data_IF_550672544150
#
_entry.id   IF_550672544150
#
_cell.length_a   1.000
_cell.length_b   1.000
_cell.length_c   1.000
_cell.angle_alpha   90.00
_cell.angle_beta   90.00
_cell.angle_gamma   90.00
#
_symmetry.space_group_name_H-M   'P 1'
#
loop_
_entity.id
_entity.type
_entity.pdbx_description
1 polymer ?
#
# COMPACT_ATOMS: atom_id res chain seq x y z
N UNK A 1 7.11 44.78 0.90
CA UNK A 1 6.12 44.96 1.47
C UNK A 1 4.70 44.14 2.60
N UNK A 2 4.25 44.49 3.68
CA UNK A 2 3.15 43.27 4.08
C UNK A 2 2.06 44.77 4.53
N UNK A 3 0.71 44.15 4.46
CA UNK A 3 -0.01 45.38 5.15
C UNK A 3 -1.15 44.01 5.78
N UNK A 4 -1.08 44.83 7.67
CA UNK A 4 -2.25 43.96 8.40
C UNK A 4 -3.52 44.80 8.06
N UNK A 5 -4.78 44.08 8.14
CA UNK A 5 -6.09 44.57 8.16
C UNK A 5 -6.59 44.91 9.41
N UNK A 6 -6.94 45.73 10.10
CA UNK A 6 -7.22 46.43 11.33
C UNK A 6 -8.20 47.22 11.06
N UNK A 7 -9.52 47.37 11.65
CA UNK A 7 -10.64 48.28 11.84
C UNK A 7 -10.69 48.71 10.25
N UNK A 8 -11.52 47.94 9.38
CA UNK A 8 -11.06 48.23 7.80
C UNK A 8 -10.18 49.36 7.15
N UNK A 9 -9.10 48.91 8.14
CA UNK A 9 -7.92 50.02 7.05
C UNK A 9 -6.45 48.79 6.94
N UNK A 10 -5.89 49.27 5.91
CA UNK A 10 -4.44 48.12 5.31
C UNK A 10 -3.64 49.10 6.23
N UNK A 11 -2.81 48.79 7.41
CA UNK A 11 -1.62 48.86 7.64
C UNK A 11 -0.37 48.57 7.50
N UNK A 12 0.31 49.32 7.04
CA UNK A 12 2.12 48.91 6.74
C UNK A 12 2.90 48.19 7.51
N UNK A 13 3.19 46.80 7.34
CA UNK A 13 3.89 45.96 8.03
C UNK A 13 5.41 46.62 7.80
N UNK A 14 6.08 47.59 8.97
CA UNK A 14 7.73 48.14 8.29
C UNK A 14 8.62 47.49 8.10
N UNK A 15 8.75 45.93 8.52
CA UNK A 15 9.53 44.81 8.42
C UNK A 15 9.04 43.47 8.26
N UNK A 16 8.90 42.55 7.10
CA UNK A 16 8.16 41.47 6.72
C UNK A 16 9.27 39.99 7.84
N UNK A 17 10.43 40.98 7.67
CA UNK A 17 10.94 39.59 8.36
C UNK A 17 11.15 39.08 9.27
N UNK A 18 10.64 37.46 9.36
CA UNK A 18 10.43 37.24 10.73
C UNK A 18 8.86 37.73 11.25
N UNK A 19 8.13 38.57 11.13
CA UNK A 19 7.04 38.93 11.12
C UNK A 19 5.83 37.75 11.67
N UNK A 20 5.54 37.80 12.54
CA UNK A 20 3.95 37.32 13.04
C UNK A 20 2.78 37.52 13.05
N UNK A 21 1.85 36.79 12.27
CA UNK A 21 1.05 37.43 12.41
C UNK A 21 0.26 36.71 13.65
N UNK A 22 -0.31 38.26 13.75
CA UNK A 22 -0.80 37.93 15.69
C UNK A 22 -2.22 37.87 15.59
N UNK A 23 -3.26 37.15 14.44
CA UNK A 23 -4.29 36.48 14.31
C UNK A 23 -4.19 34.70 13.82
N UNK A 24 -2.95 34.65 12.94
CA UNK A 24 -2.77 33.06 12.93
C UNK A 24 -1.64 32.24 13.42
N UNK A 25 -0.70 33.59 14.01
CA UNK A 25 0.27 32.58 14.69
C UNK A 25 1.52 32.07 13.42
N UNK A 26 1.45 32.80 11.90
CA UNK A 26 2.31 32.04 10.64
C UNK A 26 3.48 33.30 11.25
N UNK A 27 4.56 32.66 10.81
CA UNK A 27 5.35 33.75 10.77
C UNK A 27 5.90 33.71 9.04
N UNK A 28 6.30 35.07 8.86
CA UNK A 28 6.63 35.80 7.30
C UNK A 28 8.06 36.17 7.17
N UNK A 29 8.93 35.32 5.75
CA UNK A 29 10.32 35.43 5.59
C UNK A 29 10.43 35.83 4.22
N UNK A 30 11.16 36.63 4.24
CA UNK A 30 11.44 36.62 2.41
C UNK A 30 12.98 36.47 2.35
N UNK A 31 12.88 35.37 1.79
CA UNK A 31 14.01 34.75 1.71
C UNK A 31 14.53 34.48 0.15
N UNK A 32 15.47 35.03 -0.73
CA UNK A 32 15.94 35.30 -1.45
C UNK A 32 15.04 35.72 -3.02
N UNK A 33 14.38 36.44 -2.31
CA UNK A 33 13.26 37.64 -3.50
C UNK A 33 11.51 36.21 -2.99
N UNK A 34 11.72 35.67 -2.52
CA UNK A 34 10.53 34.73 -2.49
C UNK A 34 10.12 34.67 -0.75
N UNK A 35 8.41 34.51 -1.11
CA UNK A 35 7.81 34.76 0.52
C UNK A 35 7.42 33.38 0.90
N UNK A 36 8.50 32.66 1.85
CA UNK A 36 8.37 31.84 2.83
C UNK A 36 7.22 32.26 4.12
N UNK A 37 6.13 31.27 4.37
CA UNK A 37 5.46 31.33 5.66
C UNK A 37 5.56 29.85 6.75
N UNK A 38 5.90 30.23 7.72
CA UNK A 38 5.83 29.08 8.49
C UNK A 38 4.61 28.82 9.37
N UNK A 39 4.69 27.87 9.93
CA UNK A 39 3.26 27.56 10.40
C UNK A 39 3.41 28.13 12.02
N UNK A 40 2.64 28.18 13.13
CA UNK A 40 3.10 28.57 13.87
C UNK A 40 3.86 27.48 15.50
N UNK A 41 4.11 25.78 14.53
CA UNK A 41 4.44 25.27 14.92
C UNK A 41 6.35 25.02 14.52
N UNK A 42 6.26 26.23 13.47
CA UNK A 42 7.93 26.16 13.02
C UNK A 42 8.11 25.73 11.51
N UNK A 43 7.08 24.72 11.25
CA UNK A 43 7.51 24.19 9.95
C UNK A 43 7.26 24.97 9.01
N UNK A 44 7.94 24.93 7.46
CA UNK A 44 7.39 25.82 6.55
C UNK A 44 5.97 25.56 5.49
N UNK A 45 5.56 26.13 5.50
CA UNK A 45 4.11 26.14 4.60
C UNK A 45 5.16 25.68 3.13
N UNK A 46 4.20 24.72 2.63
CA UNK A 46 4.45 23.58 0.96
C UNK A 46 3.63 24.71 0.51
N UNK A 47 4.33 25.06 -0.62
CA UNK A 47 3.61 25.92 -2.02
C UNK A 47 2.14 24.71 -2.34
N UNK A 48 1.56 25.29 -3.08
CA UNK A 48 0.29 24.49 -3.26
C UNK A 48 1.29 23.49 -4.96
N UNK A 49 2.36 23.81 -5.39
CA UNK A 49 3.23 22.65 -6.07
C UNK A 49 3.52 22.02 -5.78
N UNK A 50 4.30 22.13 -4.45
CA UNK A 50 5.18 21.16 -3.89
C UNK A 50 4.43 20.17 -2.95
N UNK A 51 2.92 20.55 -2.80
CA UNK A 51 1.60 19.77 -2.20
C UNK A 51 1.13 18.62 -3.41
N UNK A 52 0.96 19.38 -4.50
CA UNK A 52 0.58 18.85 -5.64
C UNK A 52 1.35 17.38 -5.82
N UNK A 53 2.41 18.20 -6.22
CA UNK A 53 3.75 17.08 -6.45
C UNK A 53 3.60 16.14 -5.06
N UNK A 54 3.62 16.25 -4.09
CA UNK A 54 4.04 15.03 -2.93
C UNK A 54 3.08 14.19 -3.19
N UNK A 55 1.53 14.41 -3.67
CA UNK A 55 0.27 14.24 -3.49
C UNK A 55 0.43 12.95 -4.65
N UNK A 56 0.77 13.13 -5.48
CA UNK A 56 1.17 12.49 -6.89
C UNK A 56 2.27 11.74 -7.29
N UNK A 57 3.09 11.84 -6.31
CA UNK A 57 4.42 11.02 -6.34
C UNK A 57 3.63 10.03 -5.24
N UNK A 58 2.89 10.14 -3.82
CA UNK A 58 2.25 9.40 -3.11
C UNK A 58 1.00 8.33 -3.58
N UNK A 59 0.29 9.12 -4.44
CA UNK A 59 -0.71 8.33 -5.59
C UNK A 59 0.25 6.91 -6.48
N UNK A 60 1.02 8.19 -6.97
CA UNK A 60 1.86 6.96 -7.81
C UNK A 60 2.47 5.41 -7.25
N UNK A 61 3.11 5.51 -6.35
CA UNK A 61 3.28 5.04 -4.77
C UNK A 61 2.37 4.19 -4.35
N UNK A 62 0.97 4.35 -4.28
CA UNK A 62 0.18 3.40 -3.68
C UNK A 62 -0.26 2.80 -4.60
N UNK A 63 -0.82 3.23 -6.24
CA UNK A 63 -1.38 2.79 -6.93
C UNK A 63 -0.17 1.41 -7.70
N UNK A 64 0.99 1.68 -7.56
CA UNK A 64 2.52 0.52 -7.54
C UNK A 64 2.03 -0.33 -6.62
N UNK A 65 1.94 -0.40 -5.49
CA UNK A 65 1.49 -1.14 -4.38
C UNK A 65 0.34 -2.19 -4.41
N UNK A 66 -0.69 -1.27 -4.61
CA UNK A 66 -1.68 -2.50 -5.20
C UNK A 66 -2.10 -3.19 -6.28
N UNK A 67 -1.20 -2.81 -7.13
CA UNK A 67 -0.78 -3.60 -8.59
C UNK A 67 0.06 -4.71 -8.13
N UNK A 68 0.89 -4.85 -7.27
CA UNK A 68 2.20 -5.51 -6.46
C UNK A 68 0.81 -6.48 -5.97
N UNK A 69 0.09 -6.59 -5.13
CA UNK A 69 -0.49 -7.37 -4.16
C UNK A 69 -1.62 -7.54 -4.80
N UNK A 70 -1.94 -7.31 -6.17
CA UNK A 70 -2.90 -7.80 -6.91
C UNK A 70 -2.31 -9.24 -7.68
N UNK A 71 -0.83 -8.49 -8.26
CA UNK A 71 -0.77 -9.68 -8.50
C UNK A 71 0.25 -11.04 -8.54
N UNK A 72 0.46 -10.66 -6.58
CA UNK A 72 1.04 -11.84 -5.43
C UNK A 72 -0.49 -12.27 -5.19
N UNK A 73 -1.76 -11.85 -5.53
CA UNK A 73 -2.91 -12.17 -4.97
C UNK A 73 -3.03 -13.75 -6.23
N UNK A 74 -3.36 -12.77 -6.84
CA UNK A 74 -3.65 -13.96 -8.14
C UNK A 74 -2.47 -14.73 -8.89
N UNK A 75 -1.33 -14.72 -7.95
CA UNK A 75 -0.42 -15.96 -8.39
C UNK A 75 -0.68 -16.98 -6.95
N UNK A 76 -1.14 -16.69 -6.08
CA UNK A 76 -1.65 -17.12 -4.64
C UNK A 76 -2.76 -18.33 -4.55
N UNK A 77 -3.73 -17.56 -5.95
CA UNK A 77 -4.71 -17.88 -6.32
C UNK A 77 -4.50 -19.12 -6.71
N UNK A 78 -4.10 -18.95 -8.28
CA UNK A 78 -3.86 -19.61 -8.88
C UNK A 78 -3.35 -21.21 -8.95
N UNK A 79 -1.81 -20.75 -7.51
CA UNK A 79 -0.96 -21.87 -6.53
C UNK A 79 -2.10 -22.73 -6.26
N UNK A 80 -3.09 -22.19 -5.48
CA UNK A 80 -3.86 -23.09 -4.73
C UNK A 80 -4.86 -23.58 -5.43
N UNK A 81 -5.17 -23.27 -6.02
CA UNK A 81 -6.43 -24.04 -7.30
C UNK A 81 -5.55 -25.12 -8.03
N UNK A 82 -4.33 -25.20 -8.51
CA UNK A 82 -3.60 -25.98 -9.17
C UNK A 82 -3.27 -26.85 -8.08
N UNK A 83 -3.01 -26.90 -6.58
CA UNK A 83 -2.15 -27.65 -5.38
C UNK A 83 -4.18 -28.41 -5.21
N UNK A 84 -5.46 -27.50 -5.15
CA UNK A 84 -6.59 -28.08 -4.90
C UNK A 84 -6.76 -29.33 -5.71
N UNK A 85 -6.98 -28.62 -7.06
CA UNK A 85 -7.22 -29.97 -8.41
C UNK A 85 -5.82 -31.24 -8.18
N UNK A 86 -5.07 -30.87 -7.89
CA UNK A 86 -3.96 -32.39 -7.97
C UNK A 86 -4.55 -32.69 -6.87
N UNK A 87 -4.75 -32.21 -5.52
CA UNK A 87 -5.01 -33.00 -4.52
C UNK A 87 -6.60 -33.93 -4.52
N UNK A 88 -7.64 -33.50 -5.67
CA UNK A 88 -8.96 -33.85 -5.63
C UNK A 88 -8.41 -35.04 -7.27
N UNK A 89 -7.31 -34.85 -7.73
CA UNK A 89 -7.05 -35.57 -9.07
C UNK A 89 -6.57 -36.81 -8.30
N UNK A 90 -6.08 -36.96 -7.28
CA UNK A 90 -4.97 -37.52 -6.39
C UNK A 90 -6.29 -38.42 -5.41
N UNK A 91 -7.41 -37.65 -4.76
CA UNK A 91 -8.41 -37.97 -4.09
C UNK A 91 -8.98 -39.77 -5.20
N UNK A 92 -9.20 -39.29 -6.13
CA UNK A 92 -10.25 -39.57 -7.23
C UNK A 92 -9.50 -40.86 -8.11
N UNK A 93 -8.41 -40.74 -7.99
CA UNK A 93 -7.33 -42.30 -8.51
C UNK A 93 -7.25 -42.77 -7.40
N UNK A 94 -7.10 -42.63 -6.16
CA UNK A 94 -6.98 -44.06 -5.34
C UNK A 94 -8.21 -45.19 -5.36
N UNK A 95 -9.81 -45.03 -5.36
CA UNK A 95 -10.47 -45.83 -5.58
C UNK A 95 -10.72 -46.25 -7.06
N UNK A 96 -10.15 -45.73 -8.00
CA UNK A 96 -9.89 -46.34 -9.05
C UNK A 96 -8.48 -47.47 -9.38
N UNK A 97 -7.74 -46.96 -8.77
CA UNK A 97 -6.36 -48.23 -8.44
C UNK A 97 -6.86 -49.37 -7.79
N UNK A 98 -7.26 -48.79 -6.51
CA UNK A 98 -7.52 -50.24 -5.47
C UNK A 98 -8.30 -50.82 -6.58
N UNK A 99 -10.00 -50.39 -7.29
CA UNK A 99 -10.63 -51.54 -7.79
C UNK A 99 -9.51 -52.17 -8.99
N UNK A 100 -9.14 -51.66 -9.51
CA UNK A 100 -7.77 -52.28 -10.36
C UNK A 100 -6.78 -53.40 -9.47
N UNK A 101 -7.04 -53.54 -8.53
CA UNK A 101 -6.62 -54.52 -7.63
C UNK A 101 -4.81 -54.17 -7.41
N UNK A 102 -4.55 -52.66 -7.68
CA UNK A 102 -3.78 -52.60 -6.75
C UNK A 102 -3.55 -52.70 -4.89
N UNK A 103 -2.37 -52.97 -4.57
CA UNK A 103 -2.43 -52.48 -3.13
C UNK A 103 -2.51 -51.50 -2.29
N UNK A 104 -2.84 -50.95 -1.31
CA UNK A 104 -2.43 -49.72 -0.73
C UNK A 104 -1.09 -49.24 -0.87
N UNK A 105 -0.32 -49.83 -0.72
CA UNK A 105 1.55 -50.05 -0.66
C UNK A 105 1.31 -49.47 -1.98
N UNK A 106 1.00 -50.33 -3.05
CA UNK A 106 1.54 -49.82 -4.40
C UNK A 106 0.82 -48.46 -4.73
N UNK A 107 -0.34 -48.23 -4.19
CA UNK A 107 -1.26 -47.03 -4.84
C UNK A 107 -0.75 -45.84 -3.89
N UNK A 108 -0.22 -45.83 -2.73
CA UNK A 108 0.60 -45.40 -2.12
C UNK A 108 2.04 -44.45 -2.71
N UNK A 109 2.82 -45.81 -2.96
CA UNK A 109 4.10 -45.59 -4.09
C UNK A 109 3.62 -44.82 -5.33
N UNK A 110 2.47 -45.31 -6.21
CA UNK A 110 2.04 -44.64 -7.37
C UNK A 110 1.77 -42.93 -7.41
N UNK A 111 1.57 -42.57 -6.39
CA UNK A 111 0.53 -41.43 -6.18
C UNK A 111 1.26 -40.53 -5.35
N UNK A 112 2.78 -41.01 -4.98
CA UNK A 112 3.40 -40.33 -4.21
C UNK A 112 3.21 -40.39 -2.51
N UNK A 113 2.03 -40.60 -2.04
CA UNK A 113 1.85 -40.72 -0.74
C UNK A 113 2.16 -41.61 0.11
N UNK A 114 1.91 -41.20 1.66
CA UNK A 114 2.20 -42.13 2.30
C UNK A 114 0.74 -43.32 2.47
N UNK A 115 0.98 -44.51 3.40
CA UNK A 115 -0.05 -45.39 3.23
C UNK A 115 -0.93 -45.17 4.35
N UNK A 116 -0.97 -44.35 5.25
CA UNK A 116 -1.58 -43.54 6.06
C UNK A 116 -2.94 -42.35 4.98
N UNK A 117 -2.10 -41.36 4.54
CA UNK A 117 -3.18 -40.97 3.55
C UNK A 117 -3.76 -41.32 2.59
N UNK A 118 -2.91 -42.80 2.22
CA UNK A 118 -4.11 -43.29 1.23
C UNK A 118 -5.56 -44.03 1.94
N UNK A 119 -4.96 -44.48 2.74
CA UNK A 119 -6.01 -45.09 3.86
C UNK A 119 -7.04 -44.01 4.89
N UNK A 120 -6.83 -42.56 4.94
CA UNK A 120 -7.72 -41.89 5.67
C UNK A 120 -8.69 -41.02 4.21
N UNK A 121 -8.73 -41.81 3.04
CA UNK A 121 -9.36 -41.40 1.29
C UNK A 121 -9.91 -42.40 1.55
N UNK A 122 -10.29 -43.93 2.10
CA UNK A 122 -11.09 -44.74 2.50
C UNK A 122 -12.17 -44.71 3.25
#
# INVERSE_FOLDING_TARGET
KGWLQQNKQLISIGNMEGWISPKLGCRFETTGGSLEVYRPDGQRMETYVETSKRAEQESQRAQQEAQRAEQESQRAEQEAQRAEQEAQARRDAIPRLLGLGLSVEQVAAALGLSVEEVNQNF
#
